data_IF_238865185367
#
_entry.id   IF_238865185367
#
_cell.length_a   1.000
_cell.length_b   1.000
_cell.length_c   1.000
_cell.angle_alpha   90.00
_cell.angle_beta   90.00
_cell.angle_gamma   90.00
#
_symmetry.space_group_name_H-M   'P 1'
#
loop_
_entity.id
_entity.type
_entity.pdbx_description
1 polymer ?
#
# COMPACT_ATOMS: atom_id res chain seq x y z
N UNK A 1 3.34 16.57 13.81
CA UNK A 1 2.53 17.31 12.71
C UNK A 1 1.50 15.93 12.28
N UNK A 2 1.67 14.72 12.24
CA UNK A 2 0.91 13.28 12.35
C UNK A 2 0.35 13.56 13.32
N UNK A 3 -0.22 14.00 14.20
CA UNK A 3 -1.17 14.54 15.14
C UNK A 3 -2.15 15.15 14.68
N UNK A 4 -1.72 16.47 13.91
CA UNK A 4 -3.29 17.37 12.89
C UNK A 4 -3.59 16.34 11.75
N UNK A 5 -3.21 15.46 11.07
CA UNK A 5 -3.78 14.87 10.58
C UNK A 5 -4.77 13.83 11.58
N UNK A 6 -4.35 13.05 12.22
CA UNK A 6 -5.22 12.24 13.13
C UNK A 6 -6.42 13.18 13.61
N UNK A 7 -5.79 14.02 14.16
CA UNK A 7 -7.16 15.47 14.56
C UNK A 7 -8.26 15.47 13.61
N UNK A 8 -7.46 15.88 12.55
CA UNK A 8 -8.35 15.82 11.50
C UNK A 8 -9.47 14.58 11.09
N UNK A 9 -8.57 13.20 10.77
CA UNK A 9 -9.68 12.28 10.74
C UNK A 9 -10.36 11.73 12.01
N UNK A 10 -10.40 12.11 13.36
CA UNK A 10 -10.97 11.46 13.94
C UNK A 10 -11.78 12.39 14.20
N UNK A 11 -11.73 13.80 14.39
CA UNK A 11 -13.02 15.09 14.00
C UNK A 11 -14.27 14.31 12.88
N UNK A 12 -15.49 13.75 13.40
CA UNK A 12 -16.43 13.70 12.77
C UNK A 12 -17.09 14.62 12.13
N UNK A 13 -16.70 15.86 12.40
CA UNK A 13 -17.69 16.86 11.74
C UNK A 13 -16.63 17.77 10.39
N UNK A 14 -15.48 16.87 10.43
CA UNK A 14 -14.91 17.12 9.71
C UNK A 14 -14.89 16.41 8.30
N UNK A 15 -15.29 16.41 7.01
CA UNK A 15 -15.61 15.71 6.01
C UNK A 15 -13.85 15.35 5.42
N UNK A 16 -14.18 14.35 5.03
CA UNK A 16 -12.82 13.99 4.14
C UNK A 16 -12.64 14.96 3.05
N UNK A 17 -13.40 15.67 2.50
CA UNK A 17 -13.16 16.78 1.49
C UNK A 17 -12.14 18.00 2.20
N UNK A 18 -12.95 18.17 3.19
CA UNK A 18 -12.27 19.45 3.66
C UNK A 18 -11.11 19.13 4.60
N UNK A 19 -10.76 17.89 5.26
CA UNK A 19 -9.57 17.64 5.45
C UNK A 19 -8.37 17.24 4.28
N UNK A 20 -8.85 16.82 3.37
CA UNK A 20 -8.02 16.79 2.41
C UNK A 20 -7.61 18.16 1.91
N UNK A 21 -8.49 19.08 1.50
CA UNK A 21 -7.89 21.01 1.32
C UNK A 21 -7.03 21.22 2.81
N UNK A 22 -7.66 20.96 3.60
CA UNK A 22 -6.75 21.31 5.16
C UNK A 22 -5.35 20.95 4.70
N UNK A 23 -5.08 19.61 4.71
CA UNK A 23 -3.73 18.87 4.16
C UNK A 23 -3.00 19.92 3.65
N UNK A 24 -3.56 19.51 1.74
CA UNK A 24 -2.60 19.73 0.91
C UNK A 24 -2.85 21.18 0.24
N UNK A 25 -3.67 22.28 1.02
CA UNK A 25 -3.29 23.54 0.59
C UNK A 25 -1.90 24.66 0.77
N UNK A 26 -1.30 23.99 2.15
CA UNK A 26 0.01 24.30 1.73
C UNK A 26 0.86 24.26 0.34
N UNK A 27 0.96 23.37 0.40
CA UNK A 27 1.49 22.92 -0.68
C UNK A 27 1.19 23.37 -2.47
N UNK A 28 0.06 23.44 -2.44
CA UNK A 28 -0.61 23.62 -3.40
C UNK A 28 -0.96 25.52 -3.71
N UNK A 29 -0.57 26.16 -2.58
CA UNK A 29 -0.52 27.45 -2.15
C UNK A 29 1.09 27.88 -2.45
N UNK A 30 2.04 27.44 -2.31
CA UNK A 30 3.75 27.22 -2.49
C UNK A 30 3.59 27.74 -4.29
N UNK A 31 3.18 26.46 -4.95
CA UNK A 31 2.96 26.62 -6.27
C UNK A 31 2.40 28.05 -6.72
N UNK A 32 1.01 27.96 -6.46
CA UNK A 32 0.17 28.72 -6.87
C UNK A 32 0.53 30.32 -7.21
N UNK A 33 1.40 30.95 -5.96
CA UNK A 33 1.42 32.23 -5.34
C UNK A 33 2.36 32.70 -6.07
N UNK A 34 4.16 31.69 -6.05
CA UNK A 34 5.39 32.35 -6.69
C UNK A 34 6.04 31.23 -7.76
N UNK A 35 5.41 30.48 -8.21
CA UNK A 35 6.10 29.34 -9.27
C UNK A 35 6.87 28.13 -8.29
N UNK A 36 7.36 28.67 -6.77
CA UNK A 36 8.11 27.95 -6.09
C UNK A 36 8.46 26.50 -5.97
N UNK A 37 9.06 25.83 -7.07
CA UNK A 37 8.96 24.44 -7.22
C UNK A 37 9.62 23.53 -5.72
N UNK A 38 10.85 24.28 -5.69
CA UNK A 38 11.82 23.78 -4.25
C UNK A 38 10.62 24.01 -2.75
N UNK A 39 9.57 24.77 -2.51
CA UNK A 39 8.72 24.91 -1.61
C UNK A 39 7.55 23.92 -1.83
N UNK A 40 7.22 24.15 -3.13
CA UNK A 40 6.44 22.77 -3.77
C UNK A 40 6.49 21.78 -3.20
N UNK A 41 8.05 21.15 -3.20
CA UNK A 41 8.42 19.66 -3.02
C UNK A 41 8.79 19.63 -1.57
N UNK A 42 8.79 20.81 -0.67
CA UNK A 42 9.21 20.35 0.83
C UNK A 42 7.93 20.16 1.37
N UNK A 43 6.66 21.19 0.86
CA UNK A 43 5.48 20.96 1.55
C UNK A 43 4.80 19.87 0.69
N UNK A 44 4.77 19.31 -0.20
CA UNK A 44 4.48 17.63 -0.69
C UNK A 44 5.29 16.75 0.10
N UNK A 45 6.29 16.72 0.20
CA UNK A 45 6.92 16.24 1.48
C UNK A 45 6.83 16.01 2.94
N UNK A 46 6.11 17.41 3.40
CA UNK A 46 5.45 17.20 4.38
C UNK A 46 4.04 16.53 4.25
N UNK A 47 3.28 16.53 3.47
CA UNK A 47 1.65 16.22 3.12
C UNK A 47 1.95 14.90 3.50
N UNK A 48 3.26 13.56 2.55
CA UNK A 48 3.03 12.50 2.30
C UNK A 48 3.09 12.07 3.17
N UNK A 49 4.49 12.39 4.10
CA UNK A 49 5.23 11.88 5.37
C UNK A 49 3.85 12.22 6.76
N UNK A 50 3.09 13.21 6.63
CA UNK A 50 2.17 13.07 7.60
C UNK A 50 0.78 12.16 6.89
N UNK A 51 0.63 12.16 6.13
CA UNK A 51 -0.67 10.87 5.89
C UNK A 51 0.00 9.53 5.96
N UNK A 52 1.37 9.13 5.56
CA UNK A 52 1.60 7.81 5.66
C UNK A 52 2.26 7.60 7.42
N UNK A 53 2.54 8.58 8.30
CA UNK A 53 2.20 8.36 9.55
C UNK A 53 1.02 8.15 10.17
N UNK A 54 0.24 8.75 9.47
CA UNK A 54 -1.52 8.76 9.74
C UNK A 54 -1.83 6.93 9.69
N UNK A 55 -1.00 7.07 8.64
CA UNK A 55 -1.73 5.50 8.17
C UNK A 55 -0.80 4.02 8.78
N UNK A 56 0.49 4.61 9.82
CA UNK A 56 1.27 3.66 9.70
C UNK A 56 -0.10 3.44 11.69
N UNK A 57 0.05 4.71 12.40
CA UNK A 57 -0.96 5.09 13.51
C UNK A 57 -2.39 4.25 13.45
N UNK A 58 -3.29 4.78 12.59
CA UNK A 58 -4.83 4.25 12.63
C UNK A 58 -4.71 2.76 11.95
N UNK A 59 -5.48 1.98 12.75
CA UNK A 59 -5.61 0.80 13.09
C UNK A 59 -6.47 0.03 11.41
N UNK A 60 -6.05 -0.98 11.03
CA UNK A 60 -6.43 -1.20 9.24
C UNK A 60 -7.55 -1.30 9.15
N UNK A 61 -8.49 -1.52 10.00
CA UNK A 61 -10.08 -1.80 9.96
C UNK A 61 -10.63 -0.34 10.09
N UNK A 62 -9.71 0.71 10.28
CA UNK A 62 -10.19 2.47 10.58
C UNK A 62 -9.53 3.24 9.63
N UNK A 63 -9.32 3.01 8.59
CA UNK A 63 -8.46 3.98 7.47
C UNK A 63 -9.12 4.35 6.70
N UNK A 64 -10.66 3.90 6.56
CA UNK A 64 -11.63 4.71 5.45
C UNK A 64 -12.04 5.60 4.98
N UNK A 65 -12.24 6.44 6.18
CA UNK A 65 -11.55 8.05 6.16
C UNK A 65 -10.33 9.05 6.00
N UNK A 66 -9.02 8.09 5.58
CA UNK A 66 -8.12 8.17 5.75
C UNK A 66 -7.96 7.76 3.72
N UNK A 67 -8.62 7.05 3.40
CA UNK A 67 -8.58 6.44 2.26
C UNK A 67 -9.32 7.48 0.88
N UNK A 68 -10.49 8.28 2.29
CA UNK A 68 -11.10 8.79 1.34
C UNK A 68 -10.53 10.73 1.20
N UNK A 69 -9.78 10.81 1.87
CA UNK A 69 -8.62 11.99 2.06
C UNK A 69 -8.19 11.69 0.70
N UNK A 70 -7.41 10.90 0.83
CA UNK A 70 -6.52 10.42 -0.29
C UNK A 70 -7.05 10.83 -1.44
N UNK A 71 -8.06 9.92 -1.87
CA UNK A 71 -9.79 9.95 -3.24
C UNK A 71 -9.27 11.75 -3.75
N UNK A 72 -9.77 11.96 -2.21
CA UNK A 72 -10.29 14.25 -2.02
C UNK A 72 -9.10 15.05 -3.01
N UNK A 73 -8.14 14.15 -2.20
CA UNK A 73 -6.43 14.78 -2.66
C UNK A 73 -6.04 14.84 -4.27
N UNK A 74 -6.36 13.45 -4.64
CA UNK A 74 -5.81 13.25 -6.39
C UNK A 74 -6.91 13.80 -7.05
N UNK A 75 -8.48 13.87 -6.76
CA UNK A 75 -9.42 14.70 -7.79
C UNK A 75 -9.26 16.62 -7.38
N UNK A 76 -8.62 16.79 -6.64
CA UNK A 76 -8.63 18.64 -6.46
C UNK A 76 -7.69 19.00 -8.06
N UNK A 77 -8.47 20.14 -8.44
CA UNK A 77 -7.90 20.58 -9.65
C UNK A 77 -6.09 20.66 -9.42
N UNK A 78 -5.93 20.30 -10.83
CA UNK A 78 -4.16 21.13 -10.51
C UNK A 78 -3.49 22.66 -10.37
N UNK A 79 -3.12 22.58 -9.22
CA UNK A 79 -2.54 23.95 -8.91
C UNK A 79 -1.75 25.06 -10.75
N UNK A 80 -1.88 26.26 -10.56
CA UNK A 80 -1.77 26.87 -11.75
C UNK A 80 -1.01 27.85 -11.04
N UNK A 81 0.20 27.76 -12.02
CA UNK A 81 1.01 29.54 -11.99
C UNK A 81 1.29 30.09 -13.63
N UNK A 82 0.89 31.09 -13.76
CA UNK A 82 1.75 31.43 -15.07
C UNK A 82 1.35 30.63 -16.23
N UNK A 83 1.35 29.65 -16.44
CA UNK A 83 1.07 28.51 -17.13
C UNK A 83 2.43 27.25 -17.01
N UNK A 84 2.93 27.64 -16.31
CA UNK A 84 3.92 26.96 -15.45
C UNK A 84 3.08 25.49 -15.30
N UNK A 85 4.22 24.63 -15.27
CA UNK A 85 3.87 22.82 -15.41
C UNK A 85 4.95 22.73 -14.24
N UNK A 86 3.72 21.81 -12.99
CA UNK A 86 4.16 21.12 -11.96
C UNK A 86 5.53 20.22 -12.37
N UNK A 87 6.71 20.31 -11.63
CA UNK A 87 7.44 19.45 -11.84
C UNK A 87 8.35 19.14 -10.40
N UNK A 88 8.96 18.11 -10.23
CA UNK A 88 9.71 17.44 -8.98
C UNK A 88 10.74 16.57 -9.76
N UNK A 89 12.01 17.17 -9.18
CA UNK A 89 13.46 16.87 -9.60
C UNK A 89 13.69 17.26 -10.79
N UNK A 90 13.00 18.03 -11.77
CA UNK A 90 13.09 18.36 -12.83
C UNK A 90 12.28 17.74 -14.01
N UNK A 91 11.87 16.57 -13.50
CA UNK A 91 10.66 15.99 -14.37
C UNK A 91 9.14 16.38 -14.10
N UNK A 92 8.43 16.81 -15.37
CA UNK A 92 6.97 16.79 -15.55
C UNK A 92 6.55 15.91 -14.80
N UNK A 93 4.95 16.75 -14.00
CA UNK A 93 4.21 15.63 -13.34
C UNK A 93 2.86 16.42 -13.51
N UNK A 94 1.57 15.35 -13.20
CA UNK A 94 0.51 16.22 -12.98
C UNK A 94 0.08 15.71 -11.52
N UNK A 95 -0.89 17.04 -10.56
CA UNK A 95 -1.89 16.94 -9.61
C UNK A 95 -2.29 15.61 -9.35
N UNK A 96 -2.86 15.12 -10.12
CA UNK A 96 -3.57 13.54 -10.31
C UNK A 96 -2.39 12.19 -9.99
N UNK A 97 -1.55 12.64 -10.47
CA UNK A 97 -0.17 11.62 -10.51
C UNK A 97 0.42 11.41 -8.92
N UNK A 98 0.06 12.17 -7.95
CA UNK A 98 0.42 12.26 -6.92
C UNK A 98 2.29 12.71 -6.42
N UNK A 99 2.34 14.05 -7.06
CA UNK A 99 3.96 14.09 -7.20
C UNK A 99 4.57 13.94 -5.52
N UNK A 100 5.61 12.87 -5.81
CA UNK A 100 6.48 12.71 -4.96
C UNK A 100 5.64 11.86 -4.27
N UNK A 101 4.73 11.22 -3.99
CA UNK A 101 4.27 10.11 -3.10
C UNK A 101 4.61 8.90 -3.58
N UNK A 102 4.56 7.72 -4.98
CA UNK A 102 5.28 7.24 -5.02
C UNK A 102 7.18 6.22 -4.31
N UNK A 103 7.78 7.60 -4.52
CA UNK A 103 8.83 6.96 -3.97
C UNK A 103 8.90 6.83 -1.99
N UNK A 104 8.11 7.99 -2.18
CA UNK A 104 7.79 7.90 -0.44
C UNK A 104 7.17 6.79 0.69
N UNK A 105 5.69 6.38 -0.37
CA UNK A 105 5.22 4.74 -0.13
C UNK A 105 6.24 3.70 0.05
N UNK A 106 7.40 3.72 -1.01
CA UNK A 106 8.30 3.16 -0.95
C UNK A 106 9.17 3.16 0.12
N UNK A 107 9.90 4.26 0.84
CA UNK A 107 10.51 4.58 1.83
C UNK A 107 9.86 4.11 2.88
N UNK A 108 8.46 4.36 3.15
CA UNK A 108 7.73 4.31 4.12
C UNK A 108 7.52 2.53 4.41
N UNK A 109 7.23 1.91 3.26
CA UNK A 109 7.27 0.21 3.47
C UNK A 109 8.51 -0.18 4.45
N UNK A 110 9.42 0.51 3.81
CA UNK A 110 11.09 -0.27 4.61
C UNK A 110 11.23 0.73 5.66
N UNK A 111 10.53 1.42 6.39
CA UNK A 111 10.80 2.12 7.58
C UNK A 111 9.59 1.42 8.16
N UNK A 112 8.35 1.02 8.26
CA UNK A 112 7.24 0.07 9.22
C UNK A 112 7.81 -1.10 9.28
N UNK A 113 8.96 -1.84 8.42
CA UNK A 113 8.92 -2.92 8.80
C UNK A 113 9.88 -3.17 9.71
N UNK A 114 10.69 -1.96 10.19
CA UNK A 114 11.62 -1.43 11.21
C UNK A 114 11.00 -0.90 12.70
N UNK A 115 9.56 -0.41 12.51
CA UNK A 115 8.70 0.05 13.64
C UNK A 115 8.00 -1.11 14.28
N UNK A 116 6.78 -0.96 15.22
CA UNK A 116 6.10 -1.57 16.00
C UNK A 116 5.38 -2.49 15.08
N UNK A 117 5.01 -3.59 15.33
CA UNK A 117 4.57 -4.59 14.73
C UNK A 117 3.07 -4.57 14.12
N UNK A 118 2.45 -3.47 14.67
CA UNK A 118 1.01 -3.63 13.70
C UNK A 118 1.40 -1.98 12.79
N UNK A 119 1.99 -1.52 12.59
CA UNK A 119 2.43 -0.30 11.94
C UNK A 119 2.91 -1.05 10.58
N UNK A 120 3.55 -2.36 10.68
CA UNK A 120 3.65 -2.71 9.10
C UNK A 120 2.27 -3.60 8.64
N UNK A 121 1.54 -3.69 9.67
CA UNK A 121 0.08 -4.47 9.26
C UNK A 121 -0.76 -3.29 8.73
N UNK A 122 -0.68 -1.91 9.30
CA UNK A 122 -1.77 -0.88 8.70
C UNK A 122 -1.08 0.13 7.62
N UNK A 123 0.16 0.21 7.54
CA UNK A 123 0.59 0.73 6.30
C UNK A 123 0.24 -0.21 5.07
N UNK A 124 0.22 -1.74 5.24
CA UNK A 124 0.03 -2.51 4.10
C UNK A 124 -1.43 -2.41 3.71
N UNK A 125 -2.35 -2.21 4.86
CA UNK A 125 -3.53 -2.23 4.67
C UNK A 125 -4.08 -1.24 3.95
N UNK A 126 -3.27 0.10 4.14
CA UNK A 126 -3.28 1.49 3.52
C UNK A 126 -2.97 1.20 2.02
N UNK A 127 -2.00 0.62 1.75
CA UNK A 127 -1.66 0.43 0.88
C UNK A 127 -2.39 -0.32 -0.19
N UNK A 128 -2.92 -1.71 -0.01
CA UNK A 128 -3.94 -2.53 -0.48
C UNK A 128 -5.17 -1.38 -0.76
N UNK A 129 -5.79 -1.02 0.03
CA UNK A 129 -6.91 0.02 -0.26
C UNK A 129 -6.68 0.98 -1.53
N UNK A 130 -5.62 1.70 -1.05
CA UNK A 130 -5.27 2.63 -2.50
C UNK A 130 -5.66 2.53 -3.70
N UNK A 131 -4.41 0.96 -3.76
CA UNK A 131 -4.71 -0.28 -4.85
C UNK A 131 -5.94 -0.42 -5.42
N UNK A 132 -6.38 -0.50 -4.40
CA UNK A 132 -8.23 -0.83 -4.60
C UNK A 132 -9.22 -0.11 -5.34
N UNK A 133 -9.02 1.42 -4.79
CA UNK A 133 -9.74 2.55 -5.54
C UNK A 133 -8.80 3.27 -6.53
N UNK A 134 -7.91 2.72 -7.23
CA UNK A 134 -6.87 3.21 -8.50
C UNK A 134 -6.33 4.39 -7.91
N UNK A 135 -6.00 4.89 -6.50
CA UNK A 135 -5.52 6.15 -6.49
C UNK A 135 -3.92 6.12 -6.24
N UNK A 136 -3.54 4.88 -5.81
CA UNK A 136 -2.01 4.89 -6.37
C UNK A 136 -1.65 3.10 -6.39
N UNK A 137 -1.51 2.45 -7.71
CA UNK A 137 -1.09 1.23 -7.54
C UNK A 137 0.04 0.80 -7.15
N UNK A 138 -0.02 -0.67 -6.16
CA UNK A 138 1.21 -0.29 -5.00
C UNK A 138 1.09 -2.08 -5.16
N UNK A 139 0.67 -3.25 -6.38
CA UNK A 139 0.76 -4.04 -6.25
C UNK A 139 2.21 -4.79 -6.13
N UNK A 140 2.71 -4.26 -6.75
CA UNK A 140 4.60 -4.68 -6.63
C UNK A 140 4.79 -4.76 -4.92
N UNK A 141 4.06 -4.05 -3.88
CA UNK A 141 4.39 -4.24 -2.79
C UNK A 141 3.92 -5.32 -2.47
N UNK A 142 2.65 -6.21 -2.46
CA UNK A 142 2.27 -6.89 -2.31
C UNK A 142 2.82 -8.20 -2.52
N UNK A 143 3.16 -8.31 -3.93
CA UNK A 143 4.48 -9.52 -4.36
C UNK A 143 5.54 -9.65 -3.15
N UNK A 144 6.13 -8.52 -3.00
CA UNK A 144 7.09 -8.22 -1.97
C UNK A 144 7.07 -9.44 -0.30
N UNK A 145 5.60 -8.65 0.02
CA UNK A 145 5.16 -9.26 0.87
C UNK A 145 4.69 -10.87 1.38
N UNK A 146 3.81 -11.01 0.03
CA UNK A 146 4.12 -12.42 0.03
C UNK A 146 4.82 -13.26 -0.38
N UNK A 147 5.68 -13.26 -0.80
CA UNK A 147 7.33 -12.83 -1.40
C UNK A 147 7.81 -13.91 0.24
N UNK A 148 7.79 -12.84 1.07
CA UNK A 148 8.66 -13.05 2.08
C UNK A 148 7.86 -13.97 3.62
N UNK A 149 6.00 -13.70 3.62
CA UNK A 149 5.27 -14.33 4.30
C UNK A 149 5.06 -15.91 3.44
N UNK A 150 5.24 -16.17 2.43
CA UNK A 150 3.87 -17.01 1.49
C UNK A 150 4.93 -18.06 0.48
N UNK A 151 6.47 -17.17 0.41
CA UNK A 151 7.62 -18.13 -0.83
C UNK A 151 8.84 -18.53 -0.24
N UNK A 152 9.25 -17.60 0.22
CA UNK A 152 10.73 -17.77 1.16
C UNK A 152 10.70 -19.07 2.00
N UNK A 153 9.87 -19.28 2.85
CA UNK A 153 9.42 -20.04 3.64
C UNK A 153 9.00 -21.39 2.76
N UNK A 154 9.89 -22.62 3.16
CA UNK A 154 9.13 -24.14 2.75
C UNK A 154 7.66 -24.15 3.07
N UNK A 155 6.88 -24.80 2.44
CA UNK A 155 5.32 -24.88 2.67
C UNK A 155 4.89 -25.04 4.32
N UNK A 156 5.44 -26.42 4.77
CA UNK A 156 5.27 -26.98 5.91
C UNK A 156 5.72 -25.95 6.99
N UNK A 157 7.22 -25.35 7.02
CA UNK A 157 7.91 -24.17 7.46
C UNK A 157 7.10 -22.64 7.81
N UNK A 158 5.82 -22.32 6.79
CA UNK A 158 5.49 -21.31 6.97
C UNK A 158 4.92 -20.83 8.83
N UNK A 159 4.36 -21.87 9.21
CA UNK A 159 3.73 -20.63 10.48
C UNK A 159 4.53 -20.97 11.98
N UNK A 160 6.43 -21.51 11.49
CA UNK A 160 7.28 -21.50 12.12
C UNK A 160 8.21 -20.54 12.07
N UNK A 161 8.36 -19.87 10.76
CA UNK A 161 9.36 -19.37 10.31
C UNK A 161 8.87 -18.07 10.05
N UNK A 162 7.95 -17.80 9.27
CA UNK A 162 7.01 -16.75 9.08
C UNK A 162 6.21 -15.92 10.11
N UNK A 163 6.76 -14.45 10.78
CA UNK A 163 6.13 -14.26 12.09
C UNK A 163 4.54 -13.54 11.85
N UNK A 164 3.80 -13.82 12.83
CA UNK A 164 2.22 -13.83 12.54
C UNK A 164 1.71 -12.46 12.02
N UNK A 165 3.00 -11.25 12.16
CA UNK A 165 2.56 -9.69 11.55
C UNK A 165 2.96 -9.83 10.09
N UNK A 166 3.68 -10.64 9.63
CA UNK A 166 4.10 -10.81 8.43
C UNK A 166 3.28 -11.32 7.60
N UNK A 167 2.36 -12.52 8.25
CA UNK A 167 1.26 -13.22 7.61
C UNK A 167 -0.01 -12.52 7.49
N UNK A 168 -0.31 -11.39 9.17
CA UNK A 168 -1.67 -10.51 8.74
C UNK A 168 -1.25 -9.08 7.82
N UNK A 169 -0.03 -8.49 7.54
CA UNK A 169 0.58 -7.85 6.66
C UNK A 169 0.23 -8.64 5.38
N UNK A 170 0.34 -9.66 4.83
CA UNK A 170 -0.19 -10.56 3.63
C UNK A 170 -1.50 -10.65 3.37
N UNK A 171 -2.34 -10.50 4.81
CA UNK A 171 -3.54 -11.08 5.11
C UNK A 171 -4.15 -10.01 4.64
N UNK A 172 -3.99 -8.94 4.88
CA UNK A 172 -4.39 -7.17 4.61
C UNK A 172 -5.10 -7.26 3.26
N UNK A 173 -3.71 -7.32 2.66
CA UNK A 173 -4.02 -7.19 1.01
C UNK A 173 -5.01 -8.21 0.50
N UNK A 174 -5.22 -9.42 0.68
CA UNK A 174 -6.33 -9.84 0.27
C UNK A 174 -7.75 -9.28 1.01
N UNK A 175 -7.68 -8.56 2.27
CA UNK A 175 -9.08 -8.23 2.80
C UNK A 175 -9.30 -7.17 1.94
N UNK A 176 -8.71 -6.51 1.60
CA UNK A 176 -8.96 -5.23 1.24
C UNK A 176 -8.93 -4.72 -0.68
N UNK A 177 -7.56 -5.47 -0.86
CA UNK A 177 -7.38 -5.55 -2.23
C UNK A 177 -7.24 -7.23 -3.08
N UNK A 178 -8.51 -8.12 -3.08
CA UNK A 178 -8.32 -9.04 -3.54
C UNK A 178 -8.81 -9.32 -5.27
N UNK A 179 -9.58 -7.91 -5.33
CA UNK A 179 -10.35 -7.92 -6.76
C UNK A 179 -9.21 -7.02 -7.45
N UNK A 180 -8.42 -6.25 -7.16
CA UNK A 180 -7.13 -5.52 -7.67
C UNK A 180 -5.96 -6.53 -8.07
N UNK A 181 -5.69 -7.38 -6.89
CA UNK A 181 -4.69 -8.75 -7.01
C UNK A 181 -5.39 -9.74 -8.42
N UNK A 182 -6.61 -10.63 -8.36
CA UNK A 182 -7.78 -10.63 -9.02
C UNK A 182 -7.44 -10.86 -10.25
N UNK A 183 -7.43 -9.33 -10.73
CA UNK A 183 -7.80 -8.45 -12.25
C UNK A 183 -6.48 -8.81 -12.39
N UNK A 184 -5.64 -8.26 -11.75
CA UNK A 184 -3.92 -8.89 -11.90
C UNK A 184 -3.42 -9.82 -12.06
N UNK A 185 -3.83 -11.05 -11.54
CA UNK A 185 -3.74 -12.38 -12.10
C UNK A 185 -4.22 -12.56 -13.07
N UNK A 186 -5.44 -11.89 -13.98
CA UNK A 186 -6.00 -12.77 -15.12
C UNK A 186 -5.37 -11.56 -16.08
N UNK A 187 -5.73 -10.76 -15.76
CA UNK A 187 -3.91 -9.99 -17.13
C UNK A 187 -2.86 -10.85 -17.16
N UNK A 188 -2.35 -11.24 -15.96
CA UNK A 188 -0.99 -11.85 -16.48
C UNK A 188 0.18 -10.73 -16.05
N UNK A 189 -0.23 -9.87 -15.21
CA UNK A 189 0.49 -8.54 -14.97
C UNK A 189 1.96 -9.05 -14.70
N UNK A 190 3.07 -8.91 -15.09
CA UNK A 190 4.37 -8.69 -15.05
C UNK A 190 4.99 -7.48 -14.56
N UNK A 191 6.40 -7.77 -14.00
CA UNK A 191 7.12 -6.88 -13.60
C UNK A 191 8.44 -7.23 -14.04
N UNK A 192 9.63 -5.93 -14.57
CA UNK A 192 11.01 -5.56 -15.00
C UNK A 192 11.65 -6.41 -14.01
N UNK A 193 12.83 -7.61 -14.89
CA UNK A 193 13.71 -7.70 -14.49
C UNK A 193 13.46 -8.15 -12.89
N UNK A 194 14.19 -8.49 -11.73
CA UNK A 194 14.56 -9.27 -10.48
C UNK A 194 13.31 -8.91 -9.55
N UNK A 195 12.39 -8.12 -9.64
CA UNK A 195 11.65 -7.16 -8.34
C UNK A 195 10.75 -8.25 -8.19
N UNK A 196 9.99 -8.72 -9.01
CA UNK A 196 8.52 -9.77 -8.68
C UNK A 196 9.19 -11.59 -8.76
N UNK A 197 10.50 -11.49 -8.28
CA UNK A 197 10.92 -13.08 -8.56
C UNK A 197 10.07 -13.98 -7.75
N UNK A 198 10.10 -15.21 -8.23
CA UNK A 198 9.30 -15.74 -6.53
C UNK A 198 10.55 -16.01 -5.68
N UNK A 199 10.35 -16.45 -4.41
CA UNK A 199 10.21 -17.05 -3.09
C UNK A 199 11.45 -18.07 -3.51
N UNK A 200 12.18 -18.14 -2.12
CA UNK A 200 13.62 -19.26 -2.24
C UNK A 200 12.96 -20.59 -2.07
N UNK A 201 11.92 -20.80 -1.38
CA UNK A 201 11.28 -22.12 -1.70
C UNK A 201 10.58 -22.18 -2.82
N UNK A 202 10.64 -21.09 -4.04
CA UNK A 202 9.55 -21.83 -5.35
C UNK A 202 11.33 -21.26 -6.48
N UNK A 203 12.25 -22.16 -5.85
CA UNK A 203 13.17 -21.73 -6.82
C UNK A 203 13.25 -22.63 -7.96
N UNK A 204 12.21 -23.60 -8.26
CA UNK A 204 11.96 -24.52 -9.34
C UNK A 204 11.38 -23.54 -10.60
N UNK A 205 10.56 -22.27 -10.01
CA UNK A 205 10.17 -21.37 -10.67
C UNK A 205 10.92 -20.00 -11.48
N UNK A 206 11.90 -19.52 -11.04
CA UNK A 206 12.68 -19.11 -11.03
C UNK A 206 12.84 -18.09 -11.99
N UNK A 207 13.01 -19.22 -13.16
CA UNK A 207 13.07 -18.87 -15.22
C UNK A 207 11.62 -19.17 -15.43
N UNK A 208 10.99 -19.66 -14.94
CA UNK A 208 9.56 -19.99 -15.75
C UNK A 208 8.77 -18.63 -16.01
N UNK A 209 8.69 -18.87 -17.62
CA UNK A 209 7.92 -17.61 -18.23
C UNK A 209 6.48 -17.00 -17.31
N UNK A 210 6.25 -15.89 -16.87
CA UNK A 210 4.88 -15.43 -16.36
C UNK A 210 5.46 -15.27 -14.57
N UNK A 211 6.16 -16.06 -14.58
CA UNK A 211 6.60 -16.02 -12.86
C UNK A 211 7.68 -14.60 -12.47
N UNK A 212 7.11 -13.53 -12.95
CA UNK A 212 7.86 -12.38 -12.74
C UNK A 212 6.87 -11.16 -12.37
N UNK A 213 5.76 -12.18 -11.58
CA UNK A 213 4.54 -11.31 -11.24
C UNK A 213 3.13 -11.70 -11.28
N UNK A 214 2.20 -11.42 -11.15
CA UNK A 214 0.67 -12.32 -11.05
C UNK A 214 0.52 -13.40 -12.22
N UNK A 215 0.26 -14.77 -11.28
CA UNK A 215 -0.19 -15.52 -12.42
C UNK A 215 -1.03 -16.36 -11.83
N UNK A 216 -2.07 -17.53 -12.38
CA UNK A 216 -2.46 -18.77 -11.70
C UNK A 216 -1.91 -19.68 -10.80
N UNK A 217 -0.75 -20.17 -11.48
CA UNK A 217 -0.25 -20.74 -10.64
C UNK A 217 0.58 -20.07 -9.20
N UNK A 218 1.03 -19.09 -9.29
CA UNK A 218 1.71 -18.19 -8.01
C UNK A 218 0.37 -18.15 -7.40
N UNK A 219 -1.03 -17.79 -8.10
CA UNK A 219 -1.75 -17.13 -7.39
C UNK A 219 -2.62 -18.76 -5.79
N UNK A 220 -2.31 -19.76 -6.78
CA UNK A 220 -3.06 -20.69 -6.24
C UNK A 220 -1.74 -21.52 -5.12
N UNK A 221 -0.51 -21.18 -5.04
CA UNK A 221 0.32 -21.91 -3.85
C UNK A 221 0.19 -20.33 -2.76
N UNK A 222 -0.07 -18.86 -3.29
CA UNK A 222 -0.28 -18.20 -1.84
C UNK A 222 -1.96 -18.81 -1.18
N UNK A 223 -2.70 -19.29 -1.85
CA UNK A 223 -3.85 -19.71 -1.46
C UNK A 223 -3.75 -20.89 -0.66
N UNK A 224 -3.22 -22.00 -0.92
CA UNK A 224 -2.71 -23.40 -0.30
C UNK A 224 -1.88 -22.69 0.70
N UNK A 225 -1.47 -21.77 0.98
CA UNK A 225 0.05 -21.76 2.09
C UNK A 225 -1.01 -20.90 2.70
N UNK A 226 -2.15 -20.20 2.76
CA UNK A 226 -2.95 -19.45 3.28
C UNK A 226 -4.11 -20.66 3.74
N UNK A 227 -4.38 -21.55 3.72
CA UNK A 227 -5.50 -22.57 3.68
C UNK A 227 -4.58 -23.40 4.92
N UNK A 228 -3.78 -23.89 4.79
CA UNK A 228 -2.55 -24.57 5.24
C UNK A 228 -2.12 -23.96 6.95
N UNK A 229 -2.44 -22.71 6.83
CA UNK A 229 -2.55 -21.98 8.57
C UNK A 229 -3.84 -22.07 8.73
N UNK A 230 -5.04 -22.45 8.45
CA UNK A 230 -6.19 -22.65 9.26
C UNK A 230 -5.87 -23.44 10.53
N UNK A 231 -5.34 -24.68 9.90
CA UNK A 231 -4.64 -25.60 11.10
C UNK A 231 -3.95 -25.96 12.00
N UNK A 232 -2.99 -24.42 11.75
CA UNK A 232 -1.77 -24.27 12.73
C UNK A 232 -2.43 -23.86 13.87
N UNK A 233 -0.99 -24.00 15.29
CA UNK A 233 -1.73 -22.67 16.36
C UNK A 233 -1.02 -21.72 15.98
N UNK A 234 -1.69 -20.62 15.95
CA UNK A 234 -1.43 -19.11 15.77
C UNK A 234 -1.84 -18.32 16.73
N UNK A 235 -1.48 -16.96 17.07
CA UNK A 235 -2.41 -15.76 17.92
C UNK A 235 -3.54 -15.78 17.50
N UNK A 236 -4.63 -15.21 18.09
CA UNK A 236 -5.65 -15.35 17.89
C UNK A 236 -6.40 -14.07 16.75
N UNK A 237 -5.63 -12.80 16.53
CA UNK A 237 -5.55 -12.51 16.02
C UNK A 237 -5.15 -12.53 14.70
N UNK A 238 -4.08 -13.14 14.55
CA UNK A 238 -3.16 -13.47 13.48
C UNK A 238 -4.02 -14.41 12.59
N UNK A 239 -4.87 -15.33 13.44
CA UNK A 239 -6.01 -16.53 12.80
C UNK A 239 -6.83 -16.17 12.26
N UNK A 240 -7.54 -14.86 12.68
CA UNK A 240 -8.62 -14.10 12.33
C UNK A 240 -8.16 -13.19 11.08
N UNK A 241 -7.19 -12.92 10.71
CA UNK A 241 -6.82 -11.83 9.81
C UNK A 241 -6.61 -13.00 8.36
N UNK A 242 -6.04 -14.21 8.31
CA UNK A 242 -5.90 -15.17 7.73
C UNK A 242 -7.25 -15.93 7.45
N UNK A 243 -7.73 -15.92 8.07
CA UNK A 243 -9.58 -16.58 7.82
C UNK A 243 -10.25 -15.48 6.83
N UNK A 244 -10.04 -14.46 7.45
CA UNK A 244 -11.05 -13.15 6.34
C UNK A 244 -9.89 -13.14 5.10
N UNK A 245 -8.67 -13.43 5.00
CA UNK A 245 -7.68 -13.45 3.94
C UNK A 245 -8.50 -14.87 3.01
N UNK A 246 -8.11 -15.67 3.37
CA UNK A 246 -8.89 -16.81 2.81
C UNK A 246 -9.89 -17.02 2.58
N UNK A 247 -11.42 -16.51 2.80
CA UNK A 247 -12.79 -16.12 2.51
C UNK A 247 -12.88 -14.98 1.32
N UNK A 248 -11.56 -13.95 1.16
CA UNK A 248 -11.79 -13.37 0.26
C UNK A 248 -11.06 -13.88 -1.12
N UNK A 249 -10.11 -14.33 -0.95
CA UNK A 249 -9.53 -15.41 -1.82
C UNK A 249 -9.97 -16.70 -2.14
N UNK A 250 -11.30 -16.83 -1.76
CA UNK A 250 -12.28 -18.16 -2.14
C UNK A 250 -13.58 -17.53 -2.88
N UNK A 251 -13.52 -15.79 -2.99
CA UNK A 251 -14.54 -15.78 -3.53
C UNK A 251 -14.39 -14.66 -5.31
N UNK A 252 -12.50 -14.65 -4.98
CA UNK A 252 -12.37 -13.88 -6.70
C UNK A 252 -11.41 -15.04 -7.27
#
# INVERSE_FOLDING_TARGET
MADKVLTLLGDKTVSAQEAAQKLADPSRTAFVKDGDLSRFEEELYALWNNILSAAEKTPHDQQDKLVEVMRAIKRMPEPVHEGMKLKIWGGETRWDELPMFGPLIREQLDVARSRPEQAFVNINAFFARLTADDIQDSLLFAIWVFREALEDPAEDEVAQTTSPELLKAASVWFIYGAESLAKARDEAKQFDGKLARPGDSLSAYRDVAGWRGFCPDRWNVWKARFSSLEKTELPADAKLSIDQAVDKLNKV
#
